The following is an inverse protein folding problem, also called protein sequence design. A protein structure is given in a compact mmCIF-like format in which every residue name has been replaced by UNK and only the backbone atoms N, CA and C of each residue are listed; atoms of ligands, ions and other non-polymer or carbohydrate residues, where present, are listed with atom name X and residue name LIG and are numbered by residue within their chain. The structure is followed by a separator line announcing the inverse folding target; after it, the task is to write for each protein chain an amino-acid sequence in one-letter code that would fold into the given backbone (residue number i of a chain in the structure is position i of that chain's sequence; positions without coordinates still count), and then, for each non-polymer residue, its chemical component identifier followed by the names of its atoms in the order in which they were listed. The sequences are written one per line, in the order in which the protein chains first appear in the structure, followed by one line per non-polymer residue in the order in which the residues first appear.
data_IF_109424194945
#
_entry.id   IF_109424194945
#
_cell.length_a   1.000
_cell.length_b   1.000
_cell.length_c   1.000
_cell.angle_alpha   90.00
_cell.angle_beta   90.00
_cell.angle_gamma   90.00
#
_symmetry.space_group_name_H-M   'P 1'
#
loop_
_entity.id
_entity.type
_entity.pdbx_description
1 polymer ?
#
# COMPACT_ATOMS: atom_id res chain seq x y z
N UNK A 1 -46.67 -21.39 -21.10
CA UNK A 1 -46.53 -21.48 -19.47
C UNK A 1 -45.05 -22.70 -20.05
N UNK A 2 -43.67 -21.73 -20.07
CA UNK A 2 -42.64 -22.41 -21.06
C UNK A 2 -41.22 -21.52 -19.92
N UNK A 3 -41.25 -22.74 -19.11
CA UNK A 3 -39.84 -22.07 -18.43
C UNK A 3 -38.76 -22.36 -19.31
N UNK A 4 -38.28 -21.76 -20.00
CA UNK A 4 -36.93 -21.68 -21.01
C UNK A 4 -35.90 -21.62 -19.81
N UNK A 5 -35.40 -23.03 -19.74
CA UNK A 5 -34.21 -22.99 -18.95
C UNK A 5 -32.93 -21.66 -19.63
N UNK A 6 -32.72 -20.81 -18.77
CA UNK A 6 -31.75 -19.95 -19.18
C UNK A 6 -30.19 -20.77 -17.71
N UNK A 7 -29.69 -21.99 -17.90
CA UNK A 7 -28.18 -22.16 -17.90
C UNK A 7 -27.58 -20.70 -17.95
N UNK A 8 -27.51 -19.84 -16.70
CA UNK A 8 -26.92 -18.63 -16.54
C UNK A 8 -25.72 -19.13 -15.49
N UNK A 9 -24.57 -19.84 -16.08
CA UNK A 9 -23.77 -20.25 -15.22
C UNK A 9 -23.43 -19.53 -14.50
N UNK A 10 -23.71 -19.78 -13.09
CA UNK A 10 -23.25 -18.95 -11.54
C UNK A 10 -21.84 -18.56 -12.25
N UNK A 11 -21.30 -17.31 -12.51
CA UNK A 11 -20.00 -16.11 -12.89
C UNK A 11 -20.15 -16.05 -11.47
N UNK A 12 -19.86 -16.97 -10.40
CA UNK A 12 -19.17 -16.29 -9.28
C UNK A 12 -18.31 -15.45 -9.61
N UNK A 13 -18.49 -14.51 -8.85
CA UNK A 13 -17.79 -12.67 -8.86
C UNK A 13 -16.12 -13.19 -8.67
N UNK A 14 -15.27 -13.36 -10.00
CA UNK A 14 -14.52 -13.74 -10.09
C UNK A 14 -12.80 -12.50 -9.57
N UNK A 15 -12.81 -13.68 -8.24
CA UNK A 15 -11.91 -12.73 -7.22
C UNK A 15 -10.99 -11.92 -8.35
N UNK A 16 -11.02 -10.38 -8.47
CA UNK A 16 -10.09 -9.44 -9.06
C UNK A 16 -8.92 -9.58 -9.16
N UNK A 17 -8.37 -9.33 -10.71
CA UNK A 17 -7.64 -10.28 -10.84
C UNK A 17 -6.18 -9.30 -10.69
N UNK A 18 -4.82 -9.39 -10.78
CA UNK A 18 -3.63 -8.19 -10.24
C UNK A 18 -3.76 -7.07 -10.73
N UNK A 19 -4.20 -7.60 -12.12
CA UNK A 19 -4.16 -6.81 -13.22
C UNK A 19 -5.41 -5.70 -13.03
N UNK A 20 -6.43 -6.26 -12.94
CA UNK A 20 -7.73 -5.80 -12.50
C UNK A 20 -7.09 -4.27 -11.32
N UNK A 21 -6.79 -5.19 -10.29
CA UNK A 21 -6.46 -4.05 -9.50
C UNK A 21 -5.34 -3.17 -9.38
N UNK A 22 -4.74 -3.03 -10.48
CA UNK A 22 -3.67 -2.30 -11.12
C UNK A 22 -4.17 -1.14 -11.88
N UNK A 23 -5.18 -1.78 -12.27
CA UNK A 23 -6.21 -0.29 -13.37
C UNK A 23 -7.08 0.04 -12.34
N UNK A 24 -7.56 -0.18 -11.76
CA UNK A 24 -8.63 0.58 -10.56
C UNK A 24 -7.26 1.40 -9.75
N UNK A 25 -6.24 1.07 -9.13
CA UNK A 25 -5.00 1.78 -8.42
C UNK A 25 -4.60 3.10 -9.76
N UNK A 26 -4.40 2.68 -10.59
CA UNK A 26 -3.99 3.34 -11.74
C UNK A 26 -5.29 4.80 -11.75
N UNK A 27 -6.42 4.31 -12.24
CA UNK A 27 -7.82 5.27 -11.87
C UNK A 27 -8.52 5.86 -10.98
N UNK A 28 -7.67 5.65 -10.00
CA UNK A 28 -7.56 6.34 -8.83
C UNK A 28 -5.97 7.88 -8.59
N UNK A 29 -4.96 6.75 -9.17
CA UNK A 29 -4.20 7.79 -9.37
C UNK A 29 -4.12 8.91 -10.03
N UNK A 30 -4.80 8.29 -11.26
CA UNK A 30 -4.65 9.03 -12.79
C UNK A 30 -5.94 10.42 -12.25
N UNK A 31 -6.84 9.91 -11.36
CA UNK A 31 -7.84 10.90 -10.93
C UNK A 31 -7.79 11.97 -10.21
N UNK A 32 -6.45 11.35 -9.46
CA UNK A 32 -6.19 12.42 -8.25
C UNK A 32 -4.89 13.14 -8.77
N UNK A 33 -3.92 13.23 -9.43
CA UNK A 33 -3.26 13.96 -10.40
C UNK A 33 -3.50 14.74 -11.90
N UNK A 34 -4.97 14.33 -12.14
CA UNK A 34 -5.47 14.77 -13.70
C UNK A 34 -4.81 14.40 -14.66
N UNK A 35 -3.73 13.37 -14.73
CA UNK A 35 -3.21 12.36 -15.80
C UNK A 35 -3.78 11.53 -16.65
N UNK A 36 -3.00 10.85 -17.48
CA UNK A 36 -3.26 9.91 -17.93
C UNK A 36 -2.46 8.75 -17.73
N UNK A 37 -3.19 7.05 -18.01
CA UNK A 37 -2.74 6.03 -17.53
C UNK A 37 -0.91 5.98 -18.05
N UNK A 38 -0.85 6.69 -19.44
CA UNK A 38 0.39 6.10 -19.93
C UNK A 38 2.01 7.18 -19.29
N UNK A 39 1.31 8.15 -18.14
CA UNK A 39 1.85 8.95 -17.50
C UNK A 39 2.65 8.33 -16.24
N UNK A 40 1.73 7.22 -15.69
CA UNK A 40 1.96 6.27 -14.17
C UNK A 40 2.78 5.22 -15.04
N UNK A 41 2.66 5.08 -16.18
CA UNK A 41 3.55 3.40 -16.73
C UNK A 41 5.21 4.19 -17.19
N UNK A 42 4.83 5.88 -17.25
CA UNK A 42 6.42 6.44 -17.52
C UNK A 42 7.35 6.34 -16.49
N UNK A 43 6.58 6.83 -15.20
CA UNK A 43 7.04 7.05 -13.60
C UNK A 43 7.58 5.74 -13.32
N UNK A 44 6.67 5.27 -13.40
CA UNK A 44 6.97 3.84 -12.22
C UNK A 44 7.90 2.93 -12.79
N UNK A 45 7.90 2.48 -14.07
CA UNK A 45 8.20 1.51 -15.06
C UNK A 45 9.12 1.75 -16.41
N UNK A 46 9.05 3.81 -16.31
CA UNK A 46 9.78 4.11 -17.80
C UNK A 46 8.95 3.69 -18.86
N UNK A 47 7.86 3.43 -18.90
CA UNK A 47 7.28 2.84 -20.04
C UNK A 47 5.48 3.38 -20.33
N UNK A 48 5.07 4.43 -20.80
CA UNK A 48 4.19 4.99 -21.18
C UNK A 48 3.10 4.11 -22.48
N UNK A 49 3.52 3.45 -22.83
CA UNK A 49 2.68 2.26 -23.82
C UNK A 49 2.22 1.43 -22.98
N UNK A 50 2.56 0.96 -21.83
CA UNK A 50 2.49 -0.28 -20.83
C UNK A 50 0.98 -0.45 -20.55
N UNK A 51 0.13 0.39 -20.52
CA UNK A 51 -1.82 0.49 -19.97
C UNK A 51 -2.59 -0.36 -21.46
N UNK A 52 -1.63 0.91 -22.95
CA UNK A 52 -2.08 0.38 -24.16
C UNK A 52 -2.12 -0.91 -24.24
N UNK A 53 -0.93 -1.44 -24.17
CA UNK A 53 -1.05 -3.13 -24.27
C UNK A 53 -1.36 -3.45 -23.35
N UNK A 54 -1.66 -3.33 -22.61
CA UNK A 54 -2.67 -4.24 -21.18
C UNK A 54 -4.25 -4.21 -21.66
N UNK A 55 -4.53 -3.14 -22.03
CA UNK A 55 -6.04 -2.65 -23.01
C UNK A 55 -6.23 -3.99 -23.85
N UNK A 56 -4.81 -3.70 -25.10
CA UNK A 56 -5.21 -4.52 -26.11
C UNK A 56 -4.99 -5.65 -25.96
N UNK A 57 -4.58 -6.24 -24.72
CA UNK A 57 -4.06 -7.42 -25.09
C UNK A 57 -5.03 -8.66 -23.48
N UNK A 58 -5.85 -8.31 -23.72
CA UNK A 58 -6.87 -9.32 -22.27
C UNK A 58 -5.91 -10.54 -21.81
N UNK A 59 -5.60 -10.65 -21.00
CA UNK A 59 -4.95 -11.67 -20.64
C UNK A 59 -3.59 -12.00 -21.18
N UNK A 60 -2.88 -10.68 -20.89
CA UNK A 60 -1.53 -10.69 -20.89
C UNK A 60 -1.19 -10.98 -19.47
N UNK A 61 -0.20 -11.68 -18.98
CA UNK A 61 -0.08 -11.81 -17.50
C UNK A 61 1.14 -10.37 -17.59
N UNK A 62 0.74 -9.91 -16.70
CA UNK A 62 2.29 -9.16 -16.05
C UNK A 62 2.88 -9.53 -15.07
N UNK A 63 4.56 -9.59 -15.10
CA UNK A 63 5.58 -10.23 -14.51
C UNK A 63 5.30 -9.40 -13.16
N UNK A 64 5.68 -9.98 -12.02
CA UNK A 64 5.67 -9.91 -10.69
C UNK A 64 6.36 -8.77 -10.75
N UNK A 65 7.61 -8.30 -10.66
CA UNK A 65 8.45 -7.15 -10.73
C UNK A 65 8.02 -5.96 -11.31
N UNK A 66 7.22 -6.00 -12.45
CA UNK A 66 6.27 -4.75 -13.21
C UNK A 66 5.17 -4.72 -11.67
N UNK A 67 4.49 -5.36 -11.79
CA UNK A 67 3.26 -5.23 -10.70
C UNK A 67 3.96 -4.91 -9.37
N UNK A 68 5.41 -5.16 -8.64
CA UNK A 68 6.23 -4.96 -7.65
C UNK A 68 5.94 -2.57 -7.28
N UNK A 69 6.91 -2.91 -8.60
CA UNK A 69 7.49 -1.59 -9.24
C UNK A 69 5.96 -0.09 -9.46
N UNK A 70 5.28 -0.84 -9.65
CA UNK A 70 4.13 -0.12 -9.77
C UNK A 70 3.09 -0.28 -8.26
N UNK A 71 3.36 -0.64 -7.55
CA UNK A 71 2.93 -0.82 -6.43
C UNK A 71 3.41 -0.18 -5.34
N UNK A 72 5.34 0.01 -5.50
CA UNK A 72 5.99 0.78 -4.75
C UNK A 72 5.62 2.45 -4.91
N UNK A 73 5.54 2.76 -5.88
CA UNK A 73 5.36 4.00 -6.86
C UNK A 73 3.99 4.22 -6.02
N UNK A 74 3.25 3.65 -6.05
CA UNK A 74 1.60 4.10 -5.55
C UNK A 74 1.30 3.79 -4.81
N UNK A 75 2.31 3.15 -3.42
CA UNK A 75 2.10 3.13 -2.21
C UNK A 75 3.14 4.65 -1.76
N UNK A 76 3.80 5.20 -2.17
CA UNK A 76 4.66 6.18 -1.69
C UNK A 76 3.63 7.74 -1.91
N UNK A 77 3.36 8.06 -0.40
CA UNK A 77 2.64 9.52 -0.65
C UNK A 77 3.27 10.30 -1.50
N UNK A 78 4.70 10.81 -1.68
CA UNK A 78 5.23 11.75 -2.52
C UNK A 78 4.91 11.66 -3.77
N UNK A 79 4.10 10.62 -4.33
CA UNK A 79 3.35 10.25 -5.63
C UNK A 79 1.83 11.03 -5.87
N UNK A 80 1.53 11.65 -4.33
CA UNK A 80 -0.18 12.11 -4.60
C UNK A 80 0.06 13.25 -4.31
N UNK A 81 -0.99 14.35 -5.02
CA UNK A 81 -0.90 15.85 -5.16
C UNK A 81 -1.47 16.02 -3.47
N UNK A 82 -1.82 15.38 -2.14
CA UNK A 82 -2.01 15.91 -1.46
C UNK A 82 -1.67 14.68 0.25
N UNK A 83 -0.68 14.14 -0.49
CA UNK A 83 -0.20 12.76 0.39
C UNK A 83 -0.80 11.84 0.62
N UNK A 84 -2.49 11.66 0.10
CA UNK A 84 -3.04 11.01 0.63
C UNK A 84 -2.87 9.39 -0.78
N UNK A 85 -2.69 8.78 -0.18
CA UNK A 85 -2.30 7.59 -0.70
C UNK A 85 -4.38 6.63 -1.00
N UNK A 86 -4.68 6.41 -1.86
CA UNK A 86 -5.93 5.26 -1.89
C UNK A 86 -5.97 4.10 -1.75
N UNK A 87 -6.66 4.00 -1.38
CA UNK A 87 -7.21 2.31 -0.61
C UNK A 87 -7.08 1.61 -1.32
N UNK A 88 -6.90 1.25 -2.93
CA UNK A 88 -6.76 0.44 -3.90
C UNK A 88 -5.73 0.30 -4.10
N UNK A 89 -4.63 1.71 -4.19
CA UNK A 89 -3.17 1.56 -4.21
C UNK A 89 -2.55 1.14 -3.07
N UNK A 90 -2.94 0.75 -1.92
CA UNK A 90 -2.50 -0.18 -0.70
C UNK A 90 -3.18 -1.34 -0.67
N UNK A 91 -4.21 -1.92 -1.24
CA UNK A 91 -4.46 -2.97 -1.38
C UNK A 91 -3.68 -3.81 -2.24
N UNK A 92 -3.35 -3.22 -3.86
CA UNK A 92 -2.58 -3.48 -4.76
C UNK A 92 -0.80 -4.09 -3.87
N UNK A 93 -0.06 -2.54 -2.95
CA UNK A 93 0.63 -3.01 -2.51
C UNK A 93 0.60 -4.23 -1.39
N UNK A 94 -0.63 -4.58 -0.90
CA UNK A 94 -0.80 -5.50 0.58
C UNK A 94 -0.84 -6.70 -0.56
N UNK A 95 -1.67 -7.10 -1.65
CA UNK A 95 -1.33 -7.97 -2.55
C UNK A 95 -0.11 -8.78 -3.06
N UNK A 96 1.07 -7.52 -3.59
CA UNK A 96 1.92 -8.04 -4.19
C UNK A 96 3.47 -8.15 -2.86
N UNK A 97 3.03 -8.22 -1.93
CA UNK A 97 3.79 -7.81 -0.57
C UNK A 97 5.16 -6.96 -0.50
N UNK A 98 4.69 -5.21 -1.06
CA UNK A 98 5.13 -4.63 -0.93
C UNK A 98 4.13 -3.65 0.23
N UNK A 99 5.65 -3.80 1.31
CA UNK A 99 5.23 -2.83 2.39
C UNK A 99 5.17 -1.73 2.05
N UNK A 100 4.37 -0.95 1.61
CA UNK A 100 4.09 0.75 1.57
C UNK A 100 4.33 1.17 2.68
N UNK A 101 5.73 2.31 2.72
CA UNK A 101 5.83 2.86 3.32
C UNK A 101 4.39 4.12 3.68
N UNK A 102 3.33 3.49 4.48
CA UNK A 102 2.30 4.00 5.00
C UNK A 102 2.75 5.47 5.35
N UNK A 103 2.15 6.72 4.22
CA UNK A 103 2.42 7.82 4.72
C UNK A 103 1.96 8.10 5.78
N UNK A 104 2.80 8.92 6.28
CA UNK A 104 2.34 9.50 8.13
C UNK A 104 0.98 9.78 7.81
N UNK A 105 0.23 8.75 8.50
CA UNK A 105 -1.22 9.17 9.23
C UNK A 105 -0.70 10.01 9.69
N UNK A 106 -1.48 11.24 9.57
CA UNK A 106 -1.55 12.59 10.66
C UNK A 106 -2.14 11.79 12.33
N UNK A 107 -0.83 11.31 13.12
CA UNK A 107 -1.32 10.64 14.24
C UNK A 107 -0.41 12.43 14.68
N UNK A 108 -1.98 12.83 14.98
CA UNK A 108 -2.39 13.73 16.13
C UNK A 108 -1.63 13.14 17.24
N UNK A 109 -0.15 13.61 17.41
CA UNK A 109 0.51 13.85 18.98
C UNK A 109 0.26 12.30 19.84
N UNK A 110 0.64 11.55 19.33
CA UNK A 110 1.32 10.03 20.29
C UNK A 110 2.13 10.72 21.36
N UNK A 111 1.57 11.02 22.39
CA UNK A 111 2.92 11.61 23.41
C UNK A 111 4.02 9.93 23.57
N UNK A 112 5.13 9.76 23.73
CA UNK A 112 6.49 9.27 24.21
C UNK A 112 5.43 8.32 25.29
N UNK A 113 5.16 6.94 24.84
CA UNK A 113 5.33 5.67 25.74
C UNK A 113 7.14 5.53 25.50
N UNK A 114 7.66 5.73 26.64
CA UNK A 114 8.83 5.31 26.67
C UNK A 114 8.60 3.74 27.20
N UNK A 115 9.80 2.67 26.75
CA UNK A 115 9.63 1.31 26.82
C UNK A 115 10.26 0.75 28.30
N UNK A 116 9.97 -0.42 28.90
CA UNK A 116 9.59 -0.74 30.31
C UNK A 116 11.12 -1.37 30.38
N UNK A 117 12.05 -1.38 31.61
CA UNK A 117 12.70 -1.83 32.66
C UNK A 117 13.03 -3.07 31.90
N UNK A 118 14.33 -3.48 32.58
CA UNK A 118 14.89 -4.33 33.22
C UNK A 118 16.20 -4.52 34.13
N UNK A 119 16.41 -4.73 35.60
CA UNK A 119 17.03 -5.39 36.03
C UNK A 119 18.31 -4.74 36.65
N UNK A 120 18.79 -4.71 37.55
CA UNK A 120 20.17 -3.70 38.58
C UNK A 120 21.10 -4.93 38.64
N UNK A 121 22.49 -4.50 39.05
CA UNK A 121 22.32 -3.99 40.61
C UNK A 121 23.31 -3.00 41.09
N UNK A 122 23.03 -2.13 42.00
CA UNK A 122 24.42 -2.02 43.07
C UNK A 122 24.71 -0.32 42.85
N UNK A 123 24.29 0.12 44.45
CA UNK A 123 25.65 0.78 44.71
C UNK A 123 24.44 2.00 45.59
N UNK A 124 23.95 1.64 46.75
CA UNK A 124 23.65 2.72 48.09
C UNK A 124 24.39 2.30 48.82
N UNK A 125 25.12 1.91 49.23
CA UNK A 125 26.18 1.95 50.84
C UNK A 125 26.20 3.84 50.65
N UNK A 126 25.23 4.46 51.82
CA UNK A 126 25.93 5.85 52.39
C UNK A 126 25.53 4.72 53.80
N UNK A 127 26.65 4.82 54.89
CA UNK A 127 26.64 4.51 56.11
C UNK A 127 25.67 5.92 57.20
N UNK A 128 25.03 4.98 58.00
CA UNK A 128 24.63 6.16 59.29
C UNK A 128 25.84 6.66 60.16
N UNK A 129 25.72 7.53 60.47
CA UNK A 129 26.77 8.45 61.05
C UNK A 129 25.41 9.49 61.83
N UNK A 130 25.81 8.88 62.97
CA UNK A 130 25.26 9.41 64.03
C UNK A 130 26.58 9.45 64.74
N UNK A 131 26.66 10.81 65.60
CA UNK A 131 27.51 10.82 66.78
C UNK A 131 27.88 12.26 66.99
N UNK A 132 27.55 12.33 68.16
CA UNK A 132 27.24 13.97 69.46
C UNK A 132 28.98 14.24 69.56
N UNK A 133 29.09 15.54 69.70
CA UNK A 133 30.11 16.16 70.67
C UNK A 133 29.60 17.48 71.16
#
# INVERSE_FOLDING_TARGET
MEISMIRRGMNAPQPLTLEDRLRIACASWCAANEAKPGRLGRLAINDGGFFTRLENNPGASTTTTTLTRFAEFLADPANWPDGLVAEEALALAHVVGVSGQAGARAEGRAKEVSPRSPGGPGAALRADGSAAA
#
